data_IF_166720543644
#
_entry.id   IF_166720543644
#
_cell.length_a   1.000
_cell.length_b   1.000
_cell.length_c   1.000
_cell.angle_alpha   90.00
_cell.angle_beta   90.00
_cell.angle_gamma   90.00
#
_symmetry.space_group_name_H-M   'P 1'
#
loop_
_entity.id
_entity.type
_entity.pdbx_description
1 polymer ?
#
# COMPACT_ATOMS: atom_id res chain seq x y z
N UNK A 1 -17.63 -0.75 22.54
CA UNK A 1 -17.09 -1.81 21.99
C UNK A 1 -15.92 -1.96 21.94
N UNK A 2 -15.22 -3.01 22.76
CA UNK A 2 -13.75 -3.46 22.34
C UNK A 2 -13.44 -4.19 20.80
N UNK A 3 -12.64 -3.79 20.17
CA UNK A 3 -12.47 -4.46 18.42
C UNK A 3 -12.25 -6.46 18.97
N UNK A 4 -13.23 -6.61 18.01
CA UNK A 4 -12.77 -8.42 18.08
C UNK A 4 -11.49 -8.85 17.72
N UNK A 5 -10.91 -9.81 18.16
CA UNK A 5 -9.90 -10.12 18.43
C UNK A 5 -9.00 -10.30 16.21
N UNK A 6 -9.93 -10.57 15.92
CA UNK A 6 -9.89 -10.34 14.30
C UNK A 6 -9.60 -9.10 13.19
N UNK A 7 -10.61 -8.10 13.96
CA UNK A 7 -10.77 -6.79 13.62
C UNK A 7 -8.61 -6.22 13.74
N UNK A 8 -8.78 -6.85 15.48
CA UNK A 8 -7.18 -5.89 15.98
C UNK A 8 -5.87 -6.57 15.31
N UNK A 9 -5.79 -7.84 14.56
CA UNK A 9 -5.23 -8.51 14.22
C UNK A 9 -5.22 -7.74 12.67
N UNK A 10 -6.33 -7.91 11.63
CA UNK A 10 -6.29 -7.06 10.68
C UNK A 10 -5.73 -5.44 10.69
N UNK A 11 -6.09 -4.55 11.74
CA UNK A 11 -5.35 -3.31 11.90
C UNK A 11 -4.21 -3.02 11.87
N UNK A 12 -3.39 -4.14 12.52
CA UNK A 12 -1.72 -4.83 12.89
C UNK A 12 -1.35 -4.86 11.72
N UNK A 13 -1.83 -5.90 11.00
CA UNK A 13 -1.69 -6.08 9.67
C UNK A 13 -1.90 -5.21 8.36
N UNK A 14 -2.25 -4.13 8.91
CA UNK A 14 -3.13 -3.09 8.00
C UNK A 14 -1.32 -2.39 8.57
N UNK A 15 -1.37 -1.96 9.65
CA UNK A 15 0.39 -1.25 9.64
C UNK A 15 1.52 -1.52 9.81
N UNK A 16 1.30 -2.45 9.61
CA UNK A 16 3.17 -2.79 9.04
C UNK A 16 2.98 -2.99 7.46
N UNK A 17 1.70 -3.13 6.84
CA UNK A 17 1.85 -3.05 5.45
C UNK A 17 2.24 -1.70 4.80
N UNK A 18 1.48 -0.81 5.70
CA UNK A 18 1.53 0.48 5.11
C UNK A 18 3.17 1.21 5.28
N UNK A 19 3.38 0.84 6.39
CA UNK A 19 4.67 1.56 6.63
C UNK A 19 5.86 0.51 5.56
N UNK A 20 5.71 -0.64 5.69
CA UNK A 20 6.86 -0.86 4.62
C UNK A 20 6.87 -0.82 3.20
N UNK A 21 4.89 -0.89 2.61
CA UNK A 21 5.18 0.17 1.22
C UNK A 21 5.73 1.54 0.95
N UNK A 22 5.23 2.48 2.16
CA UNK A 22 6.00 3.74 1.87
C UNK A 22 7.29 3.64 2.46
N UNK A 23 8.09 3.18 3.26
CA UNK A 23 9.28 2.64 3.40
C UNK A 23 10.06 2.05 1.45
N UNK A 24 9.58 1.50 1.45
CA UNK A 24 10.13 0.91 0.15
C UNK A 24 9.56 1.66 -0.99
N UNK A 25 8.89 3.15 -1.14
CA UNK A 25 8.56 3.82 -2.02
C UNK A 25 9.57 4.63 -2.03
N UNK A 26 9.96 5.04 -0.34
CA UNK A 26 10.98 6.36 -0.13
C UNK A 26 12.33 6.19 -0.60
N UNK A 27 12.52 5.04 -0.36
CA UNK A 27 13.95 4.11 -0.70
C UNK A 27 14.13 3.65 -1.96
N UNK A 28 13.18 3.44 -3.11
CA UNK A 28 13.37 3.10 -4.26
C UNK A 28 12.82 4.51 -5.29
N UNK A 29 12.41 5.77 -4.73
CA UNK A 29 12.59 7.03 -5.71
C UNK A 29 13.37 7.84 -5.20
N UNK A 30 13.61 7.64 -4.19
CA UNK A 30 14.88 9.10 -3.33
C UNK A 30 16.33 8.59 -2.57
N UNK A 31 16.11 7.33 -2.74
CA UNK A 31 17.37 6.83 -2.14
C UNK A 31 17.31 6.58 -0.70
N UNK A 32 16.62 7.10 0.44
CA UNK A 32 16.40 7.66 1.66
C UNK A 32 14.71 7.46 2.05
N UNK A 33 15.01 6.96 3.72
CA UNK A 33 13.56 6.31 4.26
C UNK A 33 12.89 7.94 4.78
N UNK A 34 13.54 9.16 4.42
CA UNK A 34 12.70 10.01 4.85
C UNK A 34 11.80 10.95 4.21
N UNK A 35 12.23 11.27 2.80
CA UNK A 35 11.24 11.06 1.84
C UNK A 35 11.04 10.15 0.38
N UNK A 36 10.24 10.40 -0.10
CA UNK A 36 9.80 9.43 -0.98
C UNK A 36 9.10 10.46 -1.86
N UNK A 37 8.65 10.16 -3.75
CA UNK A 37 7.70 10.81 -4.58
C UNK A 37 6.55 9.82 -4.82
N UNK A 38 5.43 10.68 -4.50
CA UNK A 38 4.15 10.83 -4.68
C UNK A 38 3.71 10.12 -5.91
N UNK A 39 3.48 8.63 -6.12
CA UNK A 39 3.47 7.88 -6.92
C UNK A 39 2.49 8.66 -8.55
N UNK A 40 1.17 9.43 -7.68
CA UNK A 40 0.36 10.00 -9.50
C UNK A 40 1.06 11.48 -9.67
N UNK A 41 1.95 11.92 -8.92
CA UNK A 41 1.75 13.52 -9.19
C UNK A 41 3.04 13.71 -9.04
N UNK A 42 4.57 12.58 -8.43
CA UNK A 42 5.68 13.02 -8.59
C UNK A 42 6.14 13.82 -7.79
N UNK A 43 5.53 14.51 -6.68
CA UNK A 43 5.90 15.80 -5.60
C UNK A 43 6.44 14.58 -4.42
N UNK A 44 7.99 15.56 -4.00
CA UNK A 44 8.22 14.87 -2.97
C UNK A 44 7.81 14.98 -1.71
N UNK A 45 7.78 14.27 -0.57
CA UNK A 45 7.05 14.54 0.05
C UNK A 45 7.69 13.46 1.32
N UNK A 46 7.74 14.30 2.74
CA UNK A 46 8.75 13.45 3.65
C UNK A 46 7.51 12.32 4.51
N UNK A 47 8.10 11.41 4.44
CA UNK A 47 7.61 9.59 4.91
C UNK A 47 6.35 9.96 5.94
N UNK A 48 6.03 10.85 6.96
CA UNK A 48 5.02 11.16 7.64
C UNK A 48 4.35 11.91 6.82
N UNK A 49 4.25 12.49 6.32
CA UNK A 49 3.34 12.69 5.14
C UNK A 49 2.49 11.93 3.96
N UNK A 50 3.40 10.97 4.25
CA UNK A 50 2.78 9.75 2.99
C UNK A 50 2.06 9.01 3.04
N UNK A 51 1.03 8.94 2.25
CA UNK A 51 0.18 7.82 2.85
C UNK A 51 0.18 6.40 1.91
N UNK A 52 -0.08 5.12 2.66
CA UNK A 52 0.06 3.79 1.53
C UNK A 52 -1.23 3.95 0.51
N UNK A 53 -1.46 4.62 -0.77
CA UNK A 53 -2.45 5.07 -1.47
C UNK A 53 -2.89 3.49 -2.70
N UNK A 54 -4.08 3.95 -3.23
CA UNK A 54 -4.39 1.97 -3.18
C UNK A 54 -4.50 2.82 -4.95
N UNK A 55 -4.57 2.02 -6.12
CA UNK A 55 -5.17 1.79 -7.09
C UNK A 55 -6.21 1.56 -7.35
N UNK A 56 -6.73 0.47 -7.08
CA UNK A 56 -7.99 -0.11 -6.80
C UNK A 56 -8.90 0.38 -5.31
N UNK A 57 -9.65 1.40 -5.71
CA UNK A 57 -9.77 1.60 -3.77
C UNK A 57 -11.05 0.65 -3.16
N UNK A 58 -10.35 0.98 -1.62
CA UNK A 58 -11.11 -0.17 -1.62
C UNK A 58 -10.37 -0.47 0.12
N UNK A 59 -11.15 -1.45 0.75
CA UNK A 59 -10.73 -2.19 1.96
C UNK A 59 -11.08 -3.67 2.06
N UNK A 60 -11.28 -4.48 1.11
CA UNK A 60 -11.41 -5.85 0.60
C UNK A 60 -10.30 -6.25 1.03
N UNK A 61 -10.17 -8.14 1.83
CA UNK A 61 -8.95 -8.26 1.90
C UNK A 61 -8.32 -8.36 0.61
N UNK A 62 -8.87 -8.69 -0.53
CA UNK A 62 -8.51 -9.27 -1.88
C UNK A 62 -7.36 -8.11 -2.35
N UNK A 63 -7.82 -7.02 -2.26
CA UNK A 63 -7.22 -5.77 -2.83
C UNK A 63 -6.32 -4.96 -1.90
N UNK A 64 -6.44 -4.84 -0.31
CA UNK A 64 -5.97 -4.45 1.06
C UNK A 64 -4.58 -4.53 0.53
N UNK A 65 -3.83 -5.82 0.58
CA UNK A 65 -2.59 -5.65 1.27
C UNK A 65 -1.83 -6.14 -0.05
N UNK A 66 -2.11 -5.89 -1.33
CA UNK A 66 -1.25 -5.87 -2.36
C UNK A 66 -0.58 -4.73 -3.04
N UNK A 67 0.43 -5.30 -2.83
CA UNK A 67 1.84 -4.38 -3.00
C UNK A 67 1.88 -3.30 -4.43
N UNK A 68 1.24 -4.74 -5.10
CA UNK A 68 1.51 -3.66 -6.54
C UNK A 68 0.17 -2.86 -7.14
N UNK A 69 -1.05 -3.30 -5.98
CA UNK A 69 -2.23 -2.21 -5.42
C UNK A 69 -2.11 -0.72 -4.82
N UNK A 70 -0.69 -0.96 -4.31
CA UNK A 70 -0.11 0.18 -3.02
C UNK A 70 0.85 0.59 -3.27
N UNK A 71 1.19 1.85 -3.35
CA UNK A 71 1.97 2.89 -3.43
C UNK A 71 2.06 4.12 -2.16
N UNK A 72 3.26 4.53 -2.20
CA UNK A 72 3.64 6.03 -1.27
C UNK A 72 2.58 6.77 -2.23
N UNK A 73 1.71 7.30 -1.66
CA UNK A 73 0.76 8.86 -2.26
C UNK A 73 0.81 9.79 -1.33
N UNK A 74 0.86 11.45 -2.09
CA UNK A 74 0.99 12.27 -1.31
C UNK A 74 -0.39 12.41 -0.52
N UNK A 75 -1.08 13.11 0.54
CA UNK A 75 -2.00 13.41 0.99
C UNK A 75 -3.57 13.79 0.51
N UNK A 76 -2.71 15.15 -0.64
CA UNK A 76 -3.87 15.91 -1.20
C UNK A 76 -4.17 15.14 -1.97
N UNK A 77 -3.43 13.99 -3.15
CA UNK A 77 -4.01 12.92 -4.21
C UNK A 77 -4.48 12.25 -3.81
N UNK A 78 -4.02 11.57 -2.79
CA UNK A 78 -5.01 10.02 -2.09
C UNK A 78 -6.37 10.02 -1.96
N UNK A 79 -6.25 11.47 -0.54
CA UNK A 79 -7.48 11.49 0.29
C UNK A 79 -8.60 12.77 -0.31
N UNK A 80 -7.96 13.67 -1.12
CA UNK A 80 -8.65 14.78 -1.61
C UNK A 80 -9.06 14.79 -3.26
N UNK A 81 -8.37 13.99 -3.90
CA UNK A 81 -8.28 13.86 -5.58
C UNK A 81 -8.56 12.58 -5.83
N UNK A 82 -9.25 11.39 -4.72
CA UNK A 82 -9.81 9.99 -5.55
C UNK A 82 -8.68 9.24 -5.65
N UNK A 83 -7.54 9.45 -5.10
CA UNK A 83 -6.46 8.79 -5.70
C UNK A 83 -5.78 9.09 -6.49
N UNK A 84 -6.41 10.04 -7.77
CA UNK A 84 -5.51 10.31 -9.29
C UNK A 84 -5.24 9.20 -9.87
N UNK A 85 -7.16 8.41 -10.07
CA UNK A 85 -6.82 7.07 -10.34
C UNK A 85 -6.66 7.67 -11.92
N UNK A 86 -7.10 8.04 -12.76
CA UNK A 86 -6.50 8.21 -13.98
C UNK A 86 -5.23 8.07 -14.24
N UNK A 87 -3.85 9.02 -13.81
CA UNK A 87 -2.60 9.18 -13.65
C UNK A 87 -2.18 7.89 -12.75
N UNK A 88 -3.07 7.08 -11.77
CA UNK A 88 -2.82 6.03 -11.33
C UNK A 88 -2.63 5.00 -12.19
N UNK A 89 -3.55 4.75 -13.20
CA UNK A 89 -3.56 3.69 -13.79
C UNK A 89 -2.08 3.75 -14.82
N UNK A 90 -1.77 5.09 -15.72
CA UNK A 90 -0.99 5.14 -15.81
C UNK A 90 0.04 4.79 -15.53
N UNK A 91 0.60 4.69 -14.20
CA UNK A 91 1.82 4.40 -13.97
C UNK A 91 1.50 2.70 -13.33
N UNK A 92 0.54 2.19 -12.96
CA UNK A 92 0.70 0.53 -12.70
C UNK A 92 0.81 0.26 -14.46
N UNK A 93 0.41 1.11 -15.11
CA UNK A 93 0.32 0.12 -16.19
C UNK A 93 2.05 0.54 -17.06
N UNK A 94 2.58 1.45 -16.49
CA UNK A 94 3.87 1.87 -17.04
C UNK A 94 4.90 0.80 -16.27
N UNK A 95 4.78 0.48 -15.09
CA UNK A 95 5.53 -0.21 -13.78
C UNK A 95 5.57 -1.61 -14.00
N UNK A 96 4.07 -2.20 -14.65
CA UNK A 96 3.84 -3.36 -14.33
C UNK A 96 3.03 -4.16 -15.47
N UNK A 97 2.85 -2.88 -16.79
CA UNK A 97 2.06 -3.37 -18.03
C UNK A 97 0.95 -3.71 -17.64
N UNK A 98 -0.16 -3.42 -18.96
CA UNK A 98 -1.36 -3.29 -19.02
C UNK A 98 -1.98 -4.64 -18.59
N UNK A 99 -1.52 -6.05 -18.87
CA UNK A 99 -2.69 -7.07 -18.01
C UNK A 99 -2.62 -7.00 -16.51
N UNK A 100 -1.69 -6.30 -15.72
CA UNK A 100 -1.62 -5.78 -14.25
C UNK A 100 -2.88 -5.29 -13.76
N UNK A 101 -3.17 -4.29 -14.41
CA UNK A 101 -4.09 -3.10 -14.68
C UNK A 101 -5.12 -3.82 -14.25
N UNK A 102 -5.40 -4.81 -15.55
CA UNK A 102 -7.17 -5.49 -15.50
C UNK A 102 -6.92 -6.66 -14.44
N UNK A 103 -5.83 -6.91 -14.09
CA UNK A 103 -5.98 -8.25 -12.86
C UNK A 103 -6.23 -7.51 -11.44
N UNK A 104 -5.90 -6.31 -11.40
CA UNK A 104 -5.95 -4.96 -10.24
C UNK A 104 -7.51 -5.48 -10.17
N UNK A 105 -8.29 -4.65 -11.41
CA UNK A 105 -9.46 -4.27 -11.39
C UNK A 105 -9.96 -5.68 -11.06
N UNK A 106 -9.67 -6.48 -11.72
CA UNK A 106 -10.91 -7.87 -11.27
C UNK A 106 -10.63 -8.04 -9.80
N UNK A 107 -9.44 -8.25 -9.39
CA UNK A 107 -9.60 -8.26 -7.63
C UNK A 107 -10.59 -7.31 -7.29
N UNK A 108 -11.44 -6.79 -7.67
CA UNK A 108 -12.03 -5.84 -6.99
C UNK A 108 -13.58 -6.48 -6.71
N UNK A 109 -13.81 -7.64 -7.38
CA UNK A 109 -14.73 -8.25 -7.66
C UNK A 109 -14.74 -9.53 -6.94
N UNK A 110 -13.60 -10.17 -6.51
CA UNK A 110 -13.30 -11.06 -5.25
C UNK A 110 -13.15 -11.11 -4.14
N UNK A 111 -14.46 -11.55 -3.79
CA UNK A 111 -14.77 -11.86 -2.31
C UNK A 111 -14.04 -12.47 -1.47
N UNK A 112 -13.00 -11.89 -0.65
CA UNK A 112 -12.46 -12.31 0.06
C UNK A 112 -11.88 -12.03 1.80
N UNK A 113 -11.90 -12.99 2.55
CA UNK A 113 -11.89 -12.45 3.87
C UNK A 113 -11.01 -13.68 4.85
N UNK A 114 -9.61 -12.71 5.14
CA UNK A 114 -8.95 -13.48 5.80
C UNK A 114 -9.27 -13.64 7.23
N UNK A 115 -8.94 -14.50 7.64
CA UNK A 115 -8.95 -15.14 9.27
C UNK A 115 -8.45 -14.48 10.29
N UNK A 116 -8.19 -14.55 11.68
CA UNK A 116 -7.41 -13.82 12.85
C UNK A 116 -6.21 -14.27 12.34
N UNK A 117 -5.44 -15.61 12.35
CA UNK A 117 -4.06 -16.56 11.90
C UNK A 117 -3.87 -15.69 10.60
N UNK A 118 -4.34 -15.60 9.58
CA UNK A 118 -3.73 -15.12 8.12
C UNK A 118 -3.13 -13.48 8.45
N UNK A 119 -4.34 -12.45 9.11
CA UNK A 119 -4.26 -11.33 10.01
C UNK A 119 -2.73 -11.82 10.45
N UNK A 120 -2.21 -12.03 11.46
CA UNK A 120 -0.98 -12.18 12.03
C UNK A 120 0.10 -12.83 11.07
N UNK A 121 -0.18 -14.13 10.58
CA UNK A 121 0.91 -13.96 9.23
C UNK A 121 1.36 -12.99 8.45
N UNK A 122 0.15 -11.87 7.88
CA UNK A 122 0.48 -10.84 6.88
C UNK A 122 1.29 -10.05 7.48
N UNK A 123 0.80 -9.97 8.89
CA UNK A 123 1.33 -8.98 10.10
C UNK A 123 3.03 -9.32 10.16
N UNK A 124 3.40 -10.46 10.53
CA UNK A 124 4.91 -10.62 10.53
C UNK A 124 5.55 -11.12 9.05
N UNK A 125 5.00 -11.17 8.30
CA UNK A 125 5.63 -10.94 6.67
C UNK A 125 6.04 -9.59 6.19
N UNK A 126 4.99 -8.60 6.43
CA UNK A 126 4.96 -7.23 6.48
C UNK A 126 6.21 -6.45 7.46
N UNK A 127 6.25 -6.95 8.59
CA UNK A 127 6.89 -6.61 9.79
C UNK A 127 8.89 -7.09 9.48
N UNK A 128 8.67 -8.41 9.24
CA UNK A 128 9.99 -8.89 8.66
C UNK A 128 10.63 -8.08 7.57
N UNK A 129 9.98 -7.59 6.45
CA UNK A 129 10.26 -7.12 5.24
C UNK A 129 10.38 -5.50 5.02
N UNK A 130 9.44 -5.11 6.33
CA UNK A 130 10.40 -3.59 6.99
C UNK A 130 11.32 -3.73 7.50
N UNK A 131 11.79 -4.36 8.61
CA UNK A 131 12.86 -4.61 9.37
C UNK A 131 13.90 -4.56 8.17
N UNK A 132 14.08 -6.44 7.50
CA UNK A 132 15.11 -5.92 6.29
C UNK A 132 15.38 -5.04 5.47
N UNK A 133 14.58 -3.97 5.23
CA UNK A 133 14.45 -2.62 4.47
C UNK A 133 15.40 -1.81 4.83
N UNK A 134 15.16 -1.72 6.47
CA UNK A 134 15.20 -0.74 7.03
C UNK A 134 17.12 -1.03 7.64
N UNK A 135 17.22 -1.90 8.06
CA UNK A 135 18.42 -2.67 8.48
C UNK A 135 19.45 -2.57 7.34
N UNK A 136 18.86 -2.65 5.87
CA UNK A 136 20.04 -2.63 4.96
C UNK A 136 20.49 -0.78 4.24
N UNK A 137 19.97 -0.21 5.35
CA UNK A 137 20.17 1.36 4.82
C UNK A 137 21.32 1.88 6.16
#
# INVERSE_FOLDING_TARGET
>A
MARSPRLRARATAWGWFSKYIRARDCLGTTGDLKTGRCVTCGNLVRFEKLDCGHFIPGRADSVLFNERNSHGQCVPCNRFKQGKWIEYEKVIRAKYGQGEVERLKDLYYIELKYTEAEYRNIADIFRAKFKELCDGE
#
